data_IF_705173470738
#
_entry.id   IF_705173470738
#
_cell.length_a   1.000
_cell.length_b   1.000
_cell.length_c   1.000
_cell.angle_alpha   90.00
_cell.angle_beta   90.00
_cell.angle_gamma   90.00
#
_symmetry.space_group_name_H-M   'P 1'
#
loop_
_entity.id
_entity.type
_entity.pdbx_description
1 polymer ?
#
# COMPACT_ATOMS: atom_id res chain seq x y z
N UNK A 1 -15.23 -23.81 -5.03
CA UNK A 1 -16.43 -23.52 -5.83
C UNK A 1 -16.72 -24.84 -6.55
N UNK A 2 -17.87 -25.09 -6.52
CA UNK A 2 -18.69 -25.78 -7.93
C UNK A 2 -19.36 -25.41 -8.58
N UNK A 3 -19.23 -25.04 -10.26
CA UNK A 3 -19.42 -24.41 -10.95
C UNK A 3 -21.33 -25.09 -11.29
N UNK A 4 -22.06 -24.58 -12.28
CA UNK A 4 -23.21 -24.60 -12.41
C UNK A 4 -23.53 -26.24 -12.80
N UNK A 5 -22.45 -27.14 -13.39
CA UNK A 5 -22.23 -28.55 -13.99
C UNK A 5 -22.04 -29.17 -12.04
N UNK A 6 -21.47 -29.10 -11.24
CA UNK A 6 -21.41 -30.00 -10.03
C UNK A 6 -19.88 -29.91 -10.22
N UNK A 7 -18.76 -29.25 -10.96
CA UNK A 7 -17.55 -29.67 -11.00
C UNK A 7 -16.42 -28.37 -10.09
N UNK A 8 -16.19 -29.32 -9.16
CA UNK A 8 -14.98 -28.68 -8.57
C UNK A 8 -14.00 -27.60 -9.41
N UNK A 9 -14.36 -26.10 -9.27
CA UNK A 9 -13.31 -24.88 -10.10
C UNK A 9 -12.21 -24.59 -9.05
N UNK A 10 -10.91 -24.20 -9.65
CA UNK A 10 -9.91 -23.85 -9.31
C UNK A 10 -10.38 -22.31 -8.98
N UNK A 11 -10.31 -22.13 -7.51
CA UNK A 11 -10.31 -20.21 -7.53
C UNK A 11 -8.50 -19.27 -7.24
N UNK A 12 -7.62 -20.64 -7.48
CA UNK A 12 -5.98 -20.47 -8.00
C UNK A 12 -5.94 -19.92 -9.11
N UNK A 13 -5.28 -19.14 -9.95
CA UNK A 13 -5.22 -18.31 -11.24
C UNK A 13 -4.06 -19.34 -11.67
N UNK A 14 -2.88 -20.02 -11.22
CA UNK A 14 -1.66 -20.84 -11.50
C UNK A 14 -2.32 -22.35 -11.99
N UNK A 15 -3.67 -22.73 -11.28
CA UNK A 15 -4.35 -24.12 -11.64
C UNK A 15 -5.31 -24.35 -13.11
N UNK A 16 -5.45 -22.63 -13.97
CA UNK A 16 -6.46 -22.39 -14.68
C UNK A 16 -5.41 -23.02 -16.21
N UNK A 17 -6.53 -23.40 -17.23
CA UNK A 17 -6.03 -23.65 -18.59
C UNK A 17 -4.59 -22.20 -18.91
N UNK A 18 -5.82 -21.08 -19.02
CA UNK A 18 -4.94 -19.94 -19.50
C UNK A 18 -4.00 -19.47 -18.84
N UNK A 19 -3.42 -20.19 -17.72
CA UNK A 19 -2.13 -19.45 -16.98
C UNK A 19 -1.17 -20.62 -17.39
N UNK A 20 -1.47 -21.74 -17.56
CA UNK A 20 -0.75 -22.82 -18.00
C UNK A 20 -0.06 -22.55 -19.46
N UNK A 21 -1.38 -22.38 -20.26
CA UNK A 21 -1.11 -21.39 -21.66
C UNK A 21 -0.02 -20.26 -21.42
N UNK A 22 -0.40 -19.37 -21.07
CA UNK A 22 0.51 -18.45 -20.77
C UNK A 22 2.32 -18.79 -20.27
N UNK A 23 1.93 -19.61 -19.35
CA UNK A 23 2.99 -20.15 -18.42
C UNK A 23 4.17 -21.06 -19.71
N UNK A 24 3.76 -21.81 -20.40
CA UNK A 24 4.26 -22.43 -21.40
C UNK A 24 4.76 -21.37 -22.52
N UNK A 25 4.19 -20.51 -22.87
CA UNK A 25 5.23 -19.47 -23.43
C UNK A 25 5.92 -18.47 -23.36
N UNK A 26 6.16 -18.47 -22.05
CA UNK A 26 7.09 -16.87 -20.86
C UNK A 26 7.93 -17.66 -20.17
N UNK A 27 7.61 -18.75 -20.10
CA UNK A 27 8.98 -19.64 -18.87
C UNK A 27 10.30 -19.57 -19.95
N UNK A 28 11.14 -19.70 -19.97
CA UNK A 28 12.79 -19.91 -20.90
C UNK A 28 13.22 -20.89 -19.92
N UNK A 29 14.31 -20.53 -20.18
CA UNK A 29 15.46 -22.02 -20.43
C UNK A 29 16.88 -22.14 -18.67
N UNK A 30 16.50 -20.68 -18.77
CA UNK A 30 17.18 -20.44 -17.61
C UNK A 30 16.99 -18.51 -16.78
N UNK A 31 17.27 -18.74 -15.52
CA UNK A 31 16.84 -17.18 -14.47
C UNK A 31 17.31 -15.69 -15.20
N UNK A 32 16.65 -15.36 -15.35
CA UNK A 32 16.44 -13.89 -16.45
C UNK A 32 17.76 -13.11 -15.47
N UNK A 33 17.91 -13.01 -13.84
CA UNK A 33 18.17 -12.33 -12.91
C UNK A 33 20.07 -13.42 -12.52
N UNK A 34 20.03 -14.03 -12.63
CA UNK A 34 21.19 -14.85 -12.62
C UNK A 34 21.81 -15.71 -13.37
N UNK A 35 21.09 -16.00 -14.30
CA UNK A 35 21.88 -17.08 -15.62
C UNK A 35 21.33 -18.57 -15.01
N UNK A 36 21.06 -19.47 -13.68
CA UNK A 36 21.02 -20.22 -13.15
C UNK A 36 19.88 -21.21 -14.30
N UNK A 37 20.70 -22.33 -14.86
CA UNK A 37 19.61 -23.20 -15.67
C UNK A 37 18.72 -24.20 -14.65
N UNK A 38 19.07 -24.14 -13.21
CA UNK A 38 18.64 -24.81 -12.27
C UNK A 38 16.90 -25.30 -12.27
N UNK A 39 16.23 -26.51 -12.61
CA UNK A 39 15.30 -26.83 -12.33
C UNK A 39 14.87 -26.50 -10.90
N UNK A 40 13.57 -26.64 -10.64
CA UNK A 40 12.26 -25.40 -11.45
C UNK A 40 12.49 -24.45 -11.58
N UNK A 41 12.47 -23.66 -12.63
CA UNK A 41 12.32 -22.56 -12.93
C UNK A 41 10.62 -21.81 -12.57
N UNK A 42 10.92 -20.55 -12.29
CA UNK A 42 9.13 -19.46 -11.70
C UNK A 42 8.89 -18.79 -13.37
N UNK A 43 7.89 -18.74 -13.27
CA UNK A 43 7.48 -16.87 -13.55
C UNK A 43 7.10 -16.29 -12.42
N UNK A 44 7.93 -15.13 -12.91
CA UNK A 44 8.06 -13.90 -11.69
C UNK A 44 7.17 -13.08 -12.33
N UNK A 45 6.04 -12.56 -11.80
CA UNK A 45 5.26 -11.22 -11.97
C UNK A 45 6.03 -10.77 -10.98
N UNK A 46 6.43 -9.24 -11.67
CA UNK A 46 7.12 -7.85 -11.77
C UNK A 46 6.26 -7.08 -11.15
N UNK A 47 4.75 -6.93 -11.28
CA UNK A 47 3.89 -6.28 -10.66
C UNK A 47 3.08 -7.16 -10.42
N UNK A 48 2.99 -7.29 -9.09
CA UNK A 48 1.51 -7.85 -8.18
C UNK A 48 0.54 -6.80 -8.22
N UNK A 49 -0.53 -7.52 -8.82
CA UNK A 49 -2.20 -7.02 -8.59
C UNK A 49 -2.20 -6.70 -7.00
N UNK A 50 -2.86 -5.61 -7.38
CA UNK A 50 -3.26 -4.89 -5.46
C UNK A 50 -4.21 -5.69 -4.83
N UNK A 51 -4.11 -6.18 -3.63
CA UNK A 51 -5.12 -6.14 -2.78
C UNK A 51 -6.68 -6.01 -3.31
N UNK A 52 -7.56 -7.02 -3.30
CA UNK A 52 -9.03 -6.16 -3.69
C UNK A 52 -9.92 -5.20 -2.73
N UNK A 53 -9.42 -5.27 -1.22
CA UNK A 53 -9.65 -4.57 -0.38
C UNK A 53 -9.06 -2.89 -0.38
N UNK A 54 -8.29 -2.86 -1.08
CA UNK A 54 -7.17 -2.09 -1.53
C UNK A 54 -7.75 -1.13 -2.65
N UNK A 55 -8.22 -1.42 -3.82
CA UNK A 55 -9.12 -0.83 -4.55
C UNK A 55 -10.12 -0.48 -3.97
N UNK A 56 -11.57 -1.61 -3.54
CA UNK A 56 -12.01 -1.45 -3.17
C UNK A 56 -12.27 0.01 -2.02
N UNK A 57 -11.47 0.26 -0.99
CA UNK A 57 -11.25 1.43 -0.27
C UNK A 57 -10.84 2.68 -1.12
N UNK A 58 -10.21 2.29 -1.97
CA UNK A 58 -9.94 3.52 -3.09
C UNK A 58 -10.97 4.24 -3.61
N UNK A 59 -11.94 3.35 -4.24
CA UNK A 59 -12.75 3.24 -4.96
C UNK A 59 -14.23 4.43 -3.39
N UNK A 60 -14.55 3.06 -2.96
CA UNK A 60 -15.03 4.24 -1.74
C UNK A 60 -14.58 5.29 -0.72
N UNK A 61 -13.23 5.74 -0.93
CA UNK A 61 -13.26 7.41 -0.81
C UNK A 61 -12.81 8.00 -2.01
N UNK A 62 -12.88 7.95 -3.14
CA UNK A 62 -13.31 8.80 -4.16
C UNK A 62 -14.65 8.99 -4.46
N UNK A 63 -15.81 7.89 -4.04
CA UNK A 63 -17.32 8.37 -3.77
C UNK A 63 -17.62 8.88 -2.81
N UNK A 64 -16.94 8.36 -1.57
CA UNK A 64 -17.25 9.41 -0.43
C UNK A 64 -17.04 10.95 -0.59
N UNK A 65 -15.80 11.07 -0.80
CA UNK A 65 -15.15 12.44 -1.51
C UNK A 65 -15.97 13.45 -2.44
N UNK A 66 -16.53 12.94 -3.34
CA UNK A 66 -17.68 13.24 -4.40
C UNK A 66 -19.01 13.33 -4.19
N UNK A 67 -19.43 12.36 -3.33
CA UNK A 67 -21.15 12.67 -3.09
C UNK A 67 -21.33 13.61 -1.62
N UNK A 68 -20.19 13.67 -0.78
CA UNK A 68 -20.42 14.26 0.18
C UNK A 68 -20.78 16.07 -0.03
N UNK A 69 -20.38 16.25 -1.40
CA UNK A 69 -20.74 17.98 -1.77
C UNK A 69 -21.83 17.97 -2.05
N UNK A 70 -22.65 17.16 -2.22
CA UNK A 70 -24.31 16.88 -2.86
C UNK A 70 -24.84 17.85 -1.88
N UNK A 71 -26.03 18.30 -2.39
CA UNK A 71 -26.64 19.32 -1.22
C UNK A 71 -27.70 18.75 -0.64
N UNK A 72 -27.74 17.25 -0.84
CA UNK A 72 -28.86 16.38 0.15
C UNK A 72 -28.19 16.27 1.49
N UNK A 73 -26.75 15.89 1.34
CA UNK A 73 -25.52 15.68 2.36
C UNK A 73 -25.29 16.98 2.90
N UNK A 74 -24.88 18.12 2.49
CA UNK A 74 -24.57 19.35 2.32
C UNK A 74 -24.80 20.16 3.69
N UNK A 75 -26.16 20.07 2.77
CA UNK A 75 -27.26 21.16 4.07
C UNK A 75 -27.68 19.97 5.53
N UNK A 76 -27.01 18.76 5.65
CA UNK A 76 -26.70 17.77 6.67
C UNK A 76 -25.41 18.15 7.59
N UNK A 77 -24.62 18.45 6.75
CA UNK A 77 -23.47 18.96 7.72
C UNK A 77 -23.27 20.02 8.11
N UNK A 78 -24.03 20.77 7.19
CA UNK A 78 -24.40 22.48 8.09
C UNK A 78 -24.97 23.08 8.87
N UNK A 79 -25.40 22.02 9.57
CA UNK A 79 -26.05 21.86 10.76
C UNK A 79 -25.60 21.74 12.23
N UNK A 80 -24.12 21.06 12.11
CA UNK A 80 -22.99 20.76 12.66
C UNK A 80 -22.75 22.45 13.79
N UNK A 81 -23.03 22.30 14.78
CA UNK A 81 -22.40 23.22 15.72
C UNK A 81 -21.51 22.89 16.64
N UNK A 82 -20.26 23.08 16.04
CA UNK A 82 -18.87 22.57 16.62
C UNK A 82 -18.63 23.39 18.40
N UNK A 83 -19.26 22.47 19.28
CA UNK A 83 -18.11 22.25 20.40
C UNK A 83 -16.68 22.10 20.51
N UNK A 84 -16.48 23.07 21.74
CA UNK A 84 -14.74 23.03 21.67
C UNK A 84 -14.39 22.13 22.83
N UNK A 85 -13.32 21.24 22.67
CA UNK A 85 -12.92 20.40 23.75
C UNK A 85 -11.69 20.00 23.84
N UNK A 86 -11.26 20.27 25.25
CA UNK A 86 -9.88 20.17 25.82
C UNK A 86 -9.32 18.79 25.25
N UNK A 87 -8.11 18.97 24.79
CA UNK A 87 -6.92 17.83 24.47
C UNK A 87 -5.53 18.08 24.89
N UNK A 88 -4.58 17.07 25.11
CA UNK A 88 -3.63 17.22 25.19
C UNK A 88 -2.85 17.34 23.83
N UNK A 89 -1.98 18.30 24.00
CA UNK A 89 -0.70 18.30 22.22
C UNK A 89 0.28 18.74 23.63
N UNK A 90 1.20 18.28 22.25
CA UNK A 90 2.80 18.82 22.50
C UNK A 90 2.77 20.24 22.14
N UNK A 91 3.74 20.54 23.26
CA UNK A 91 3.85 22.32 23.43
C UNK A 91 4.18 22.84 21.91
N UNK A 92 5.59 21.71 21.53
CA UNK A 92 6.34 22.15 20.15
C UNK A 92 5.70 22.39 18.92
N UNK A 93 4.61 21.53 18.79
CA UNK A 93 3.99 21.77 17.17
C UNK A 93 2.51 21.46 17.39
N UNK A 94 1.86 21.47 18.57
CA UNK A 94 -0.01 21.29 18.68
C UNK A 94 -0.26 20.01 18.33
N UNK A 95 0.86 18.97 17.76
CA UNK A 95 0.37 18.21 18.16
C UNK A 95 -0.68 17.10 19.22
N UNK A 96 -1.75 16.49 18.66
CA UNK A 96 -2.66 15.54 19.24
C UNK A 96 -1.98 14.08 19.82
N UNK A 97 -0.69 13.37 18.70
CA UNK A 97 -0.30 12.71 18.77
C UNK A 97 1.21 12.21 19.76
N UNK A 98 -0.01 12.72 20.96
CA UNK A 98 1.36 12.87 22.50
C UNK A 98 1.13 11.11 22.92
N UNK A 99 1.88 10.27 23.24
CA UNK A 99 2.01 9.14 23.96
C UNK A 99 2.83 9.23 25.36
N UNK A 100 1.97 8.73 26.52
CA UNK A 100 2.65 8.09 27.55
C UNK A 100 4.09 7.82 26.96
N UNK A 101 5.24 8.22 27.71
CA UNK A 101 6.62 7.53 27.45
C UNK A 101 6.68 6.24 28.81
N UNK A 102 6.18 5.57 29.11
CA UNK A 102 6.86 4.67 30.02
C UNK A 102 8.72 3.84 29.45
N UNK A 103 9.54 4.46 30.24
CA UNK A 103 10.58 3.71 30.21
C UNK A 103 10.59 2.68 31.33
N UNK A 104 11.40 1.89 30.96
CA UNK A 104 11.77 0.07 31.64
C UNK A 104 12.69 0.50 32.60
N UNK A 105 12.14 0.85 34.19
CA UNK A 105 13.24 1.58 34.84
C UNK A 105 12.95 2.93 35.54
N UNK A 106 12.11 3.28 35.09
CA UNK A 106 11.71 4.78 35.79
C UNK A 106 11.14 4.52 36.97
N UNK A 107 12.14 5.13 38.53
CA UNK A 107 11.26 5.19 39.61
C UNK A 107 10.43 5.65 39.65
N UNK A 108 8.96 5.75 40.22
CA UNK A 108 7.85 6.75 40.67
C UNK A 108 7.62 7.89 40.49
N UNK A 109 6.92 8.48 39.82
CA UNK A 109 6.50 10.28 40.10
C UNK A 109 6.83 10.40 38.62
N UNK A 110 7.58 10.91 37.95
CA UNK A 110 7.49 11.94 36.30
C UNK A 110 6.72 11.03 35.43
N UNK A 111 5.09 11.57 35.14
CA UNK A 111 5.11 11.46 33.86
C UNK A 111 5.26 12.03 32.45
N UNK A 112 6.26 11.34 31.80
CA UNK A 112 6.95 11.83 30.85
C UNK A 112 6.00 11.76 29.39
N UNK A 113 5.97 12.60 28.10
CA UNK A 113 5.13 12.26 26.87
C UNK A 113 6.09 12.55 26.21
N UNK A 114 5.91 11.68 24.88
CA UNK A 114 6.38 11.57 23.54
C UNK A 114 5.67 12.02 22.93
N UNK A 115 6.31 13.14 21.82
CA UNK A 115 4.93 13.41 20.78
C UNK A 115 5.71 13.00 19.42
N UNK A 116 4.71 11.95 18.86
CA UNK A 116 4.78 10.80 18.07
C UNK A 116 4.97 11.48 16.47
N UNK A 117 4.91 12.77 16.26
CA UNK A 117 4.94 13.70 15.31
C UNK A 117 6.08 14.48 14.78
N UNK A 118 6.83 15.20 15.89
CA UNK A 118 7.84 15.55 15.85
C UNK A 118 9.45 14.84 16.44
N UNK A 119 8.95 13.88 17.47
CA UNK A 119 9.72 13.35 18.24
C UNK A 119 10.18 14.03 19.59
N UNK A 120 9.80 15.14 20.02
CA UNK A 120 9.82 15.85 21.60
C UNK A 120 9.56 15.04 22.14
N UNK A 121 10.05 14.85 23.43
CA UNK A 121 10.70 13.97 24.47
C UNK A 121 10.22 14.59 25.52
N UNK A 122 10.34 14.43 26.76
CA UNK A 122 10.12 14.29 28.48
C UNK A 122 9.51 16.01 28.45
N UNK A 123 8.38 16.10 28.50
CA UNK A 123 7.36 17.29 27.92
C UNK A 123 6.26 17.42 28.77
N UNK A 124 5.49 18.23 29.53
CA UNK A 124 4.35 17.87 29.56
C UNK A 124 3.15 18.76 28.82
N UNK A 125 2.53 17.90 28.69
CA UNK A 125 1.20 18.44 27.52
C UNK A 125 0.83 19.76 27.90
N UNK A 126 0.41 20.71 26.45
CA UNK A 126 -0.56 21.39 26.94
C UNK A 126 -2.01 21.23 26.59
N UNK A 127 -2.90 21.76 27.23
CA UNK A 127 -4.45 21.55 26.66
C UNK A 127 -4.81 22.69 25.50
N UNK A 128 -4.92 22.16 24.26
CA UNK A 128 -5.55 22.97 23.39
C UNK A 128 -7.07 22.59 23.14
N UNK A 129 -7.84 23.89 23.05
CA UNK A 129 -9.44 23.87 22.56
C UNK A 129 -9.09 22.99 21.28
N UNK A 130 -9.85 21.89 20.81
CA UNK A 130 -9.60 21.25 19.17
C UNK A 130 -11.42 21.68 19.43
N UNK A 131 -11.88 21.94 18.21
CA UNK A 131 -13.62 21.85 17.26
C UNK A 131 -13.85 20.12 17.53
N UNK A 132 -14.60 19.88 18.46
CA UNK A 132 -14.77 18.24 18.20
C UNK A 132 -16.40 18.00 19.04
N UNK A 133 -17.23 18.27 17.84
CA UNK A 133 -18.86 17.73 18.46
C UNK A 133 -18.77 16.55 17.88
N UNK A 134 -18.85 14.98 18.90
CA UNK A 134 -19.12 13.71 19.49
C UNK A 134 -20.43 13.60 17.88
N UNK A 135 -21.49 14.38 18.56
CA UNK A 135 -22.57 14.19 17.24
C UNK A 135 -22.31 14.62 16.21
N UNK A 136 -21.61 15.53 15.65
CA UNK A 136 -20.94 15.60 14.21
C UNK A 136 -20.33 14.54 13.44
N UNK A 137 -19.01 14.14 14.66
CA UNK A 137 -18.73 12.74 14.07
C UNK A 137 -19.48 11.68 13.83
N UNK A 138 -20.68 11.57 14.56
CA UNK A 138 -21.67 10.48 14.61
C UNK A 138 -22.51 10.84 13.44
N UNK A 139 -22.96 12.10 12.82
CA UNK A 139 -23.24 12.27 12.13
C UNK A 139 -23.03 12.33 10.81
N UNK A 140 -21.51 12.31 10.50
CA UNK A 140 -20.73 12.43 9.55
C UNK A 140 -20.56 11.02 9.33
N UNK A 141 -20.73 10.25 10.06
CA UNK A 141 -20.35 8.51 10.21
C UNK A 141 -21.59 7.89 9.37
N UNK A 142 -22.92 8.44 10.01
CA UNK A 142 -23.92 8.09 9.59
C UNK A 142 -24.33 8.28 7.83
N UNK A 143 -23.57 9.95 7.93
CA UNK A 143 -23.85 10.40 6.23
C UNK A 143 -22.46 9.24 4.98
N UNK A 144 -21.78 9.17 6.09
CA UNK A 144 -21.33 8.17 4.99
C UNK A 144 -21.52 7.35 4.48
N UNK A 145 -21.87 6.13 6.19
CA UNK A 145 -22.73 5.46 5.63
C UNK A 145 -24.09 5.22 5.00
N UNK A 146 -24.82 6.17 4.70
CA UNK A 146 -25.67 6.64 3.86
C UNK A 146 -25.23 6.54 2.31
N UNK A 147 -23.93 7.65 2.17
CA UNK A 147 -23.72 7.66 1.10
C UNK A 147 -23.28 6.13 0.47
N UNK A 148 -22.35 5.12 1.42
CA UNK A 148 -22.14 3.81 1.23
C UNK A 148 -23.15 2.51 0.66
N UNK A 149 -24.28 3.09 1.24
CA UNK A 149 -25.48 2.45 1.11
C UNK A 149 -26.10 2.59 -0.30
N UNK A 150 -26.27 3.91 -0.97
CA UNK A 150 -26.56 4.53 -1.80
C UNK A 150 -26.12 3.75 -3.17
N UNK A 151 -24.68 3.78 -3.35
CA UNK A 151 -23.72 3.56 -3.89
C UNK A 151 -23.02 2.55 -3.82
N UNK A 152 -23.46 1.09 -2.80
CA UNK A 152 -22.56 0.03 -2.90
C UNK A 152 -22.57 -0.58 -3.72
N UNK A 153 -23.65 -1.12 -4.93
CA UNK A 153 -23.33 -1.69 -6.10
C UNK A 153 -22.00 -1.20 -7.62
N UNK A 154 -22.51 0.20 -6.92
CA UNK A 154 -21.15 1.02 -8.43
C UNK A 154 -20.24 0.82 -7.73
N UNK A 155 -19.96 0.89 -6.65
CA UNK A 155 -18.99 0.88 -5.88
C UNK A 155 -18.11 -0.36 -6.31
N UNK A 156 -18.93 -1.73 -6.22
CA UNK A 156 -18.21 -2.83 -5.73
C UNK A 156 -18.26 -3.07 -7.30
N UNK A 157 -18.98 -2.48 -8.38
CA UNK A 157 -18.75 -2.60 -10.08
C UNK A 157 -17.94 -2.13 -10.23
N UNK A 158 -17.41 -0.69 -10.02
CA UNK A 158 -16.18 -0.37 -10.37
C UNK A 158 -14.83 -0.56 -9.70
N UNK A 159 -15.10 -1.18 -8.91
CA UNK A 159 -13.75 -2.07 -7.97
C UNK A 159 -13.19 -3.35 -8.78
N UNK A 160 -14.99 -3.74 -9.09
CA UNK A 160 -14.46 -5.25 -10.20
C UNK A 160 -14.12 -4.87 -11.09
N UNK A 161 -14.24 -3.88 -11.95
CA UNK A 161 -13.90 -3.82 -12.97
C UNK A 161 -12.51 -3.62 -13.15
N UNK A 162 -11.80 -2.52 -12.06
CA UNK A 162 -10.67 -2.71 -12.13
C UNK A 162 -9.72 -3.45 -11.21
N UNK A 163 -10.21 -4.65 -10.76
CA UNK A 163 -9.76 -5.87 -10.33
C UNK A 163 -9.62 -6.59 -11.27
N UNK A 164 -10.31 -6.78 -12.55
CA UNK A 164 -10.59 -7.88 -13.60
C UNK A 164 -9.37 -7.40 -14.49
N UNK A 165 -9.38 -5.70 -15.04
CA UNK A 165 -8.34 -5.05 -15.54
C UNK A 165 -6.73 -5.66 -14.93
N UNK A 166 -6.32 -5.40 -13.53
CA UNK A 166 -5.55 -6.19 -13.23
C UNK A 166 -5.24 -7.85 -13.34
N UNK A 167 -6.08 -8.47 -12.93
CA UNK A 167 -6.37 -9.64 -13.44
C UNK A 167 -5.89 -10.52 -14.55
N UNK A 168 -6.38 -9.20 -16.04
CA UNK A 168 -6.29 -9.90 -17.35
C UNK A 168 -4.64 -9.55 -17.53
N UNK A 169 -4.26 -8.22 -17.02
CA UNK A 169 -2.85 -7.81 -17.23
C UNK A 169 -1.82 -9.27 -16.34
N UNK A 170 -2.31 -9.56 -15.30
CA UNK A 170 -1.64 -10.48 -14.40
C UNK A 170 -1.51 -12.14 -15.44
N UNK A 171 -2.91 -12.41 -15.89
CA UNK A 171 -3.14 -13.43 -16.91
C UNK A 171 -2.18 -13.06 -18.53
N UNK A 172 -2.07 -12.02 -18.40
CA UNK A 172 -1.42 -11.70 -19.72
C UNK A 172 0.03 -12.52 -19.73
N UNK A 173 0.77 -12.28 -18.59
CA UNK A 173 2.44 -12.45 -18.29
C UNK A 173 3.28 -11.14 -19.22
N UNK A 174 2.58 -10.00 -19.31
CA UNK A 174 3.14 -8.80 -19.64
C UNK A 174 3.91 -8.65 -18.38
N UNK A 175 5.48 -8.48 -18.87
CA UNK A 175 6.03 -7.94 -17.47
C UNK A 175 6.44 -8.97 -16.61
N UNK A 176 6.51 -10.24 -17.02
CA UNK A 176 6.35 -11.30 -16.15
C UNK A 176 7.76 -11.92 -16.73
N UNK A 177 8.84 -12.70 -15.58
CA UNK A 177 10.03 -13.36 -16.73
C UNK A 177 10.27 -14.34 -15.91
N UNK A 178 11.38 -15.56 -16.02
CA UNK A 178 11.90 -16.64 -15.76
C UNK A 178 13.10 -16.23 -14.41
N UNK A 179 12.13 -16.96 -13.16
CA UNK A 179 13.29 -17.00 -11.98
C UNK A 179 13.66 -18.26 -11.82
N UNK A 180 14.61 -18.55 -11.09
CA UNK A 180 15.10 -19.85 -10.19
C UNK A 180 14.44 -19.58 -8.81
N UNK A 181 14.10 -20.66 -8.38
CA UNK A 181 13.63 -20.82 -7.29
C UNK A 181 14.35 -19.56 -5.92
N UNK A 182 15.76 -19.85 -5.84
CA UNK A 182 16.11 -18.75 -5.21
C UNK A 182 15.74 -17.14 -5.25
N UNK A 183 16.05 -16.77 -6.65
CA UNK A 183 15.94 -15.22 -7.23
C UNK A 183 14.22 -15.26 -6.74
N UNK A 184 13.23 -15.75 -6.93
CA UNK A 184 11.76 -15.92 -6.81
C UNK A 184 11.41 -15.24 -5.41
N UNK A 185 11.94 -15.93 -4.30
CA UNK A 185 12.12 -15.79 -3.08
C UNK A 185 12.44 -15.09 -2.73
N UNK A 186 13.45 -14.64 -2.90
CA UNK A 186 14.42 -13.24 -2.16
C UNK A 186 13.54 -12.17 -3.13
N UNK A 187 13.26 -12.15 -4.23
CA UNK A 187 12.60 -10.81 -4.79
C UNK A 187 11.28 -10.77 -4.34
N UNK A 188 10.33 -11.80 -3.94
CA UNK A 188 9.03 -11.46 -3.32
C UNK A 188 9.00 -11.46 -1.73
N UNK A 189 9.71 -12.63 -1.09
CA UNK A 189 9.93 -11.98 0.54
C UNK A 189 10.58 -11.06 0.88
N UNK A 190 12.07 -10.90 0.38
CA UNK A 190 13.24 -10.46 1.07
C UNK A 190 13.33 -8.57 0.25
N UNK A 191 12.56 -8.28 -0.91
CA UNK A 191 12.46 -7.41 -1.83
C UNK A 191 13.94 -7.24 -2.09
N UNK A 192 14.92 -7.78 -2.36
CA UNK A 192 15.67 -8.14 -2.84
C UNK A 192 16.23 -8.12 -4.52
N UNK A 193 17.00 -7.71 -5.09
CA UNK A 193 18.03 -8.16 -6.87
C UNK A 193 19.00 -7.99 -6.34
N UNK A 194 18.99 -8.86 -7.48
CA UNK A 194 21.09 -9.18 -7.39
C UNK A 194 21.12 -8.35 -8.58
N UNK A 195 23.01 -7.48 -7.83
CA UNK A 195 23.45 -6.40 -8.37
C UNK A 195 23.80 -6.46 -10.03
N UNK A 196 23.26 -5.74 -10.70
CA UNK A 196 23.42 -5.67 -12.54
C UNK A 196 25.00 -5.80 -12.56
N UNK A 197 26.18 -4.91 -11.37
CA UNK A 197 27.05 -4.88 -12.15
C UNK A 197 28.03 -6.19 -11.45
N UNK A 198 27.74 -6.39 -10.23
CA UNK A 198 28.67 -7.84 -9.76
C UNK A 198 28.16 -9.33 -10.10
N UNK A 199 26.87 -9.25 -10.44
CA UNK A 199 26.60 -10.28 -10.57
C UNK A 199 25.68 -11.43 -9.44
N UNK A 200 27.06 -10.98 -8.80
CA UNK A 200 26.99 -12.05 -6.91
C UNK A 200 26.55 -11.17 -6.06
N UNK A 201 25.95 -10.13 -5.91
CA UNK A 201 25.31 -9.66 -4.36
C UNK A 201 23.93 -8.92 -4.62
N UNK A 202 23.01 -9.54 -4.03
CA UNK A 202 21.69 -9.25 -3.64
C UNK A 202 21.75 -7.58 -2.82
N UNK A 203 20.77 -7.25 -3.41
CA UNK A 203 20.73 -5.84 -2.51
C UNK A 203 19.08 -5.30 -2.52
N UNK A 204 19.10 -4.22 -1.71
CA UNK A 204 17.31 -3.64 -1.53
C UNK A 204 16.87 -3.04 -2.88
N UNK A 205 15.83 -3.08 -3.49
CA UNK A 205 15.04 -2.21 -4.43
C UNK A 205 15.29 -0.46 -4.65
N UNK A 206 15.59 -0.05 -3.31
CA UNK A 206 15.79 0.89 -3.38
C UNK A 206 17.33 1.35 -4.33
N UNK A 207 17.89 0.37 -4.34
CA UNK A 207 19.27 0.97 -4.93
C UNK A 207 19.10 0.47 -6.18
N UNK A 208 19.79 0.74 -7.12
CA UNK A 208 20.12 -0.16 -8.51
C UNK A 208 21.09 -0.81 -8.48
N UNK A 209 22.28 -0.64 -7.20
CA UNK A 209 23.54 -1.75 -7.75
C UNK A 209 23.86 -1.56 -6.04
N UNK A 210 24.50 -2.73 -5.63
CA UNK A 210 25.22 -3.25 -4.48
C UNK A 210 26.19 -2.30 -4.05
N UNK A 211 26.43 -1.91 -2.62
CA UNK A 211 26.89 -0.31 -1.90
C UNK A 211 28.20 -0.42 -2.32
N UNK A 212 28.98 -1.64 -2.55
CA UNK A 212 29.91 -1.77 -3.30
C UNK A 212 30.54 -1.65 -4.26
N UNK A 213 29.91 -1.82 -5.29
CA UNK A 213 29.31 -1.85 -6.67
C UNK A 213 29.96 -0.79 -7.31
N UNK A 214 29.33 0.34 -6.82
CA UNK A 214 29.79 2.19 -7.19
C UNK A 214 28.58 2.94 -5.65
N UNK A 215 29.21 4.17 -5.43
CA UNK A 215 28.36 4.98 -4.30
C UNK A 215 27.00 4.91 -4.54
N UNK A 216 26.09 4.75 -3.66
CA UNK A 216 24.98 4.38 -3.84
C UNK A 216 24.13 5.33 -4.74
N UNK A 217 23.52 5.87 -6.19
CA UNK A 217 22.93 7.07 -6.65
C UNK A 217 21.50 6.32 -6.34
N UNK A 218 21.31 7.52 -5.61
CA UNK A 218 19.77 7.10 -4.28
C UNK A 218 18.92 7.86 -5.91
N UNK A 219 17.57 7.23 -6.31
CA UNK A 219 16.57 7.38 -7.18
C UNK A 219 16.29 8.64 -6.67
N UNK A 220 16.25 8.89 -5.70
CA UNK A 220 15.88 10.83 -4.89
C UNK A 220 16.72 11.81 -5.24
N UNK A 221 18.26 12.12 -5.68
CA UNK A 221 18.95 12.80 -6.16
C UNK A 221 18.72 13.95 -7.14
N UNK A 222 18.38 15.00 -7.07
CA UNK A 222 18.09 15.80 -8.48
C UNK A 222 19.25 16.08 -9.44
N UNK A 223 20.11 15.35 -9.07
CA UNK A 223 21.14 14.90 -10.63
C UNK A 223 21.33 13.99 -11.79
N UNK A 224 19.86 14.22 -12.34
CA UNK A 224 18.87 13.07 -13.54
C UNK A 224 18.21 13.81 -14.64
N UNK A 225 17.99 15.44 -14.18
CA UNK A 225 17.65 16.67 -15.36
C UNK A 225 18.49 16.70 -16.40
N UNK A 226 19.61 16.48 -16.39
CA UNK A 226 20.85 16.56 -17.53
C UNK A 226 21.29 15.50 -18.83
N UNK A 227 20.74 14.59 -17.99
CA UNK A 227 21.28 13.04 -19.44
C UNK A 227 19.89 12.63 -20.30
N UNK A 228 18.84 13.39 -20.36
CA UNK A 228 18.23 12.81 -20.78
C UNK A 228 17.49 13.60 -22.32
N UNK A 229 18.39 14.84 -22.49
CA UNK A 229 18.16 15.72 -23.35
C UNK A 229 19.15 15.60 -24.90
N UNK A 230 19.82 14.51 -24.66
CA UNK A 230 21.01 14.22 -25.83
C UNK A 230 20.70 12.77 -26.54
N UNK A 231 19.76 12.08 -26.32
CA UNK A 231 19.43 10.91 -27.28
C UNK A 231 18.14 11.28 -28.09
#
# INVERSE_FOLDING_TARGET
MINKDGKKVTTKPWQTKRWREMRKRTIGDSCTQCGSEKKPLVIQHLNHPPKFSSIARKVRNKYLKKKLMLKKYRSKINKIELTKMERKACPKCDSLNVDFAKKRGDKKGIKRHVCRKCGHDNFIFIIILIPYDRDSQKLLTTINNQILDDYQGKILDEANEINQKFNNHYMSGKGATTFCKKCAYLWDIHKKKLCKICKSKYHSFSYETYWDCKKPLRKDQPYYNELETRI
#
